data_IF_705404400905
#
_entry.id   IF_705404400905
#
_cell.length_a   1.000
_cell.length_b   1.000
_cell.length_c   1.000
_cell.angle_alpha   90.00
_cell.angle_beta   90.00
_cell.angle_gamma   90.00
#
_symmetry.space_group_name_H-M   'P 1'
#
loop_
_entity.id
_entity.type
_entity.pdbx_description
1 polymer ?
#
# COMPACT_ATOMS: atom_id res chain seq x y z
N UNK A 1 -30.83 1.87 -8.37
CA UNK A 1 -29.78 1.71 -9.09
C UNK A 1 -28.80 2.24 -8.27
N UNK A 2 -27.89 1.24 -7.32
CA UNK A 2 -26.94 1.69 -6.50
C UNK A 2 -25.94 2.40 -7.27
N UNK A 3 -25.30 3.68 -6.87
CA UNK A 3 -24.37 4.27 -7.17
C UNK A 3 -23.06 3.95 -6.20
N UNK A 4 -22.04 3.56 -6.84
CA UNK A 4 -20.83 2.86 -6.47
C UNK A 4 -19.96 3.87 -5.77
N UNK A 5 -20.52 4.30 -4.32
CA UNK A 5 -19.96 5.15 -3.34
C UNK A 5 -18.96 4.72 -2.50
N UNK A 6 -17.57 5.68 -2.83
CA UNK A 6 -16.80 4.73 -1.72
C UNK A 6 -16.14 3.58 -2.00
N UNK A 7 -15.34 3.44 -3.29
CA UNK A 7 -14.24 2.14 -3.30
C UNK A 7 -12.67 2.97 -2.50
N UNK A 8 -12.66 4.48 -2.11
CA UNK A 8 -11.58 4.87 -1.11
C UNK A 8 -11.70 4.53 -0.07
N UNK A 9 -12.03 3.39 0.66
CA UNK A 9 -11.08 3.11 1.95
C UNK A 9 -10.32 3.84 2.82
N UNK A 10 -10.55 5.23 3.00
CA UNK A 10 -9.39 5.82 3.61
C UNK A 10 -9.50 5.18 5.55
N UNK A 11 -7.93 5.08 5.50
CA UNK A 11 -6.92 4.54 6.69
C UNK A 11 -7.87 5.49 7.52
N UNK A 12 -8.63 4.86 8.49
CA UNK A 12 -8.20 5.59 9.87
C UNK A 12 -7.22 6.11 10.50
N UNK A 13 -7.11 7.30 10.96
CA UNK A 13 -6.39 8.18 11.49
C UNK A 13 -5.21 7.73 12.74
N UNK A 14 -5.94 6.66 13.57
CA UNK A 14 -5.32 6.25 14.95
C UNK A 14 -4.78 4.97 14.10
N UNK A 15 -5.12 4.48 13.48
CA UNK A 15 -4.91 3.15 13.13
C UNK A 15 -3.33 2.88 12.13
N UNK A 16 -3.27 4.57 11.40
CA UNK A 16 -2.12 4.86 10.43
C UNK A 16 -0.88 5.03 11.81
N UNK A 17 -1.46 6.19 12.65
CA UNK A 17 -0.71 6.50 13.75
C UNK A 17 0.13 5.73 14.93
N UNK A 18 -1.03 4.26 14.54
CA UNK A 18 -0.01 3.45 15.56
C UNK A 18 1.41 2.82 14.93
N UNK A 19 1.08 2.70 13.55
CA UNK A 19 2.24 1.85 12.84
C UNK A 19 3.14 3.15 12.10
N UNK A 20 2.72 4.02 11.45
CA UNK A 20 3.71 5.51 11.92
C UNK A 20 4.62 5.81 13.24
N UNK A 21 4.01 5.37 14.48
CA UNK A 21 4.88 5.01 15.25
C UNK A 21 6.27 4.52 15.08
N UNK A 22 5.76 3.11 14.37
CA UNK A 22 6.52 2.01 14.54
C UNK A 22 7.65 1.87 13.22
N UNK A 23 7.03 2.52 12.08
CA UNK A 23 7.50 2.24 11.06
C UNK A 23 7.72 3.93 10.04
N UNK A 24 7.84 4.59 11.10
CA UNK A 24 8.18 5.97 10.40
C UNK A 24 7.98 6.20 8.70
N UNK A 25 6.69 6.14 8.55
CA UNK A 25 6.53 6.07 7.14
C UNK A 25 6.94 7.54 5.60
N UNK A 26 7.12 7.72 5.10
CA UNK A 26 7.50 9.02 4.29
C UNK A 26 7.20 8.59 2.81
N UNK A 27 6.30 7.69 2.52
CA UNK A 27 5.22 7.50 1.27
C UNK A 27 4.43 7.09 1.19
N UNK A 28 3.25 7.65 0.67
CA UNK A 28 1.75 7.33 0.33
C UNK A 28 1.76 6.71 -1.28
N UNK A 29 1.70 5.68 -1.74
CA UNK A 29 1.88 5.42 -3.49
C UNK A 29 0.10 5.40 -3.78
N UNK A 30 -0.58 5.20 -2.47
CA UNK A 30 -2.18 5.03 -3.13
C UNK A 30 -3.13 6.12 -2.44
N UNK A 31 -2.08 7.28 -2.40
CA UNK A 31 -3.13 8.01 -1.65
C UNK A 31 -4.03 9.24 -2.87
N UNK A 32 -4.86 9.97 -2.22
CA UNK A 32 -5.22 11.17 -3.22
C UNK A 32 -4.87 12.62 -2.18
N UNK A 33 -4.74 13.77 -2.89
CA UNK A 33 -4.61 14.81 -2.10
C UNK A 33 -5.22 14.87 -0.78
N UNK A 34 -6.60 14.26 -0.65
CA UNK A 34 -7.28 14.74 0.51
C UNK A 34 -7.07 13.58 1.36
N UNK A 35 -6.52 12.22 0.92
CA UNK A 35 -6.10 11.12 1.99
C UNK A 35 -4.97 10.66 2.59
N UNK A 36 -3.75 11.56 1.89
CA UNK A 36 -2.38 11.33 1.73
C UNK A 36 -1.96 11.52 3.57
N UNK A 37 -1.12 9.92 3.59
CA UNK A 37 -0.78 9.87 5.20
C UNK A 37 0.62 10.32 4.93
N UNK A 38 1.63 10.55 4.39
CA UNK A 38 2.67 10.90 4.08
C UNK A 38 2.96 12.34 3.79
N UNK A 39 4.09 12.47 3.46
CA UNK A 39 4.31 14.21 2.84
C UNK A 39 4.82 13.74 1.39
N UNK A 40 5.39 12.61 1.16
CA UNK A 40 5.39 12.37 0.01
C UNK A 40 4.32 11.50 -0.64
N UNK A 41 3.79 11.45 -1.58
CA UNK A 41 2.20 11.01 -2.44
C UNK A 41 2.13 10.51 -3.34
N UNK A 42 1.66 9.46 -3.90
CA UNK A 42 0.99 9.63 -5.37
C UNK A 42 -0.39 9.44 -5.80
N UNK A 43 -1.04 10.13 -6.07
CA UNK A 43 -2.12 10.47 -7.15
C UNK A 43 -2.53 9.25 -7.81
N UNK A 44 -3.91 9.13 -8.32
CA UNK A 44 -4.52 7.91 -8.98
C UNK A 44 -3.66 8.31 -10.66
N UNK A 45 -3.68 9.92 -11.11
CA UNK A 45 -2.82 10.39 -12.35
C UNK A 45 -1.29 10.30 -12.38
N UNK A 46 -0.45 10.21 -11.04
CA UNK A 46 1.07 9.54 -11.22
C UNK A 46 1.06 8.32 -10.94
N UNK A 47 0.02 7.49 -11.13
CA UNK A 47 0.52 5.53 -10.83
C UNK A 47 1.48 5.32 -9.69
N UNK A 48 1.06 5.54 -9.04
CA UNK A 48 2.05 4.54 -7.67
C UNK A 48 2.45 3.37 -7.71
N UNK A 49 2.04 2.57 -9.10
CA UNK A 49 3.01 1.09 -9.57
C UNK A 49 3.97 1.61 -10.45
N UNK A 50 3.86 3.17 -10.67
CA UNK A 50 4.92 2.94 -12.11
C UNK A 50 5.96 3.73 -11.34
N UNK A 51 6.21 4.09 -10.13
CA UNK A 51 6.64 4.83 -9.38
C UNK A 51 7.57 4.19 -8.61
N UNK A 52 8.85 4.69 -8.74
CA UNK A 52 10.19 3.86 -7.71
C UNK A 52 10.26 4.39 -6.29
N UNK A 53 10.25 3.39 -5.26
CA UNK A 53 10.10 3.50 -3.64
C UNK A 53 11.35 3.08 -2.87
N UNK A 54 12.25 3.23 -3.90
CA UNK A 54 13.28 2.90 -3.21
C UNK A 54 13.89 3.77 -2.51
N UNK A 55 14.58 3.63 -0.86
CA UNK A 55 15.07 4.26 -0.18
C UNK A 55 13.87 4.55 0.99
N UNK A 56 12.44 4.49 0.53
CA UNK A 56 11.70 4.93 1.34
C UNK A 56 10.53 4.16 2.00
N UNK A 57 10.42 4.59 3.43
CA UNK A 57 9.38 3.76 4.20
C UNK A 57 7.92 4.00 3.70
N UNK A 58 7.62 3.11 3.35
CA UNK A 58 6.14 2.96 2.63
C UNK A 58 4.72 2.21 3.05
N UNK A 59 3.96 2.84 3.38
CA UNK A 59 2.54 2.62 3.91
C UNK A 59 1.83 2.35 2.00
N UNK A 60 1.23 1.41 2.01
CA UNK A 60 0.58 0.88 1.38
C UNK A 60 -0.95 0.42 1.23
N UNK A 61 -1.72 1.44 1.40
CA UNK A 61 -3.46 1.21 1.04
C UNK A 61 -4.05 1.23 -0.19
N UNK A 62 -3.69 -0.03 -0.78
CA UNK A 62 -4.75 0.34 -2.11
C UNK A 62 -5.94 0.09 -2.73
N UNK A 63 -6.32 0.48 -3.32
CA UNK A 63 -7.92 0.27 -3.58
C UNK A 63 -8.14 -1.19 -3.83
N UNK A 64 -9.50 -1.60 -3.11
CA UNK A 64 -9.62 -3.35 -2.93
C UNK A 64 -10.05 -3.40 -4.19
N UNK A 65 -9.58 -4.48 -5.06
CA UNK A 65 -10.83 -4.80 -5.99
C UNK A 65 -8.95 -5.59 -6.99
N UNK A 66 -9.62 -5.74 -8.27
CA UNK A 66 -9.15 -6.35 -9.41
C UNK A 66 -7.31 -6.13 -9.19
N UNK A 67 -7.13 -5.04 -8.62
CA UNK A 67 -5.70 -4.80 -8.74
C UNK A 67 -4.81 -5.28 -7.76
N UNK A 68 -5.52 -5.62 -6.62
CA UNK A 68 -4.46 -6.10 -5.32
C UNK A 68 -3.41 -6.92 -5.64
N UNK A 69 -3.96 -7.88 -6.41
CA UNK A 69 -2.51 -8.79 -6.73
C UNK A 69 -1.09 -8.02 -7.76
N UNK A 70 -1.31 -6.76 -8.59
CA UNK A 70 -0.46 -5.62 -8.90
C UNK A 70 0.51 -5.56 -7.86
N UNK A 71 -0.02 -4.68 -6.76
CA UNK A 71 0.13 -4.10 -5.27
C UNK A 71 1.00 -4.94 -4.21
N UNK A 72 0.53 -5.97 -4.70
CA UNK A 72 1.39 -7.29 -3.79
C UNK A 72 2.42 -7.47 -4.48
N UNK A 73 2.51 -7.39 -5.35
CA UNK A 73 3.58 -8.10 -6.50
C UNK A 73 5.05 -7.04 -6.34
N UNK A 74 4.42 -5.09 -6.07
CA UNK A 74 5.14 -4.45 -6.15
C UNK A 74 5.75 -4.29 -5.03
N UNK A 75 5.07 -4.13 -3.85
CA UNK A 75 5.47 -4.19 -2.52
C UNK A 75 6.70 -5.51 -2.26
N UNK A 76 6.43 -6.59 -2.80
CA UNK A 76 7.40 -7.76 -2.47
C UNK A 76 8.66 -7.01 -3.56
N UNK A 77 8.66 -6.63 -4.64
CA UNK A 77 9.72 -6.02 -5.70
C UNK A 77 10.42 -4.67 -4.73
N UNK A 78 9.78 -4.04 -4.68
CA UNK A 78 10.27 -2.39 -3.43
C UNK A 78 10.94 -2.96 -2.43
N UNK A 79 10.57 -4.01 -1.57
CA UNK A 79 10.69 -4.15 -0.26
C UNK A 79 12.40 -4.96 -0.12
N UNK A 80 12.72 -5.63 -1.99
CA UNK A 80 14.15 -6.01 -1.79
C UNK A 80 15.05 -5.14 -2.28
N UNK A 81 14.72 -3.93 -2.01
CA UNK A 81 15.75 -2.53 -2.31
C UNK A 81 16.39 -1.95 -1.49
N UNK A 82 17.56 -1.71 -1.17
CA UNK A 82 18.36 -1.35 -0.41
C UNK A 82 17.39 -0.21 0.37
N UNK A 83 17.14 -0.30 1.83
CA UNK A 83 16.74 1.02 2.59
C UNK A 83 15.29 0.96 2.76
N UNK A 84 14.78 0.51 2.14
CA UNK A 84 13.18 0.53 1.73
C UNK A 84 12.39 -0.42 2.36
N UNK A 85 11.74 -0.03 3.11
CA UNK A 85 10.62 -0.84 3.84
C UNK A 85 9.30 -0.24 3.60
N UNK A 86 8.08 -1.85 2.92
CA UNK A 86 6.82 -1.64 2.91
C UNK A 86 5.93 -2.61 3.47
N UNK A 87 4.92 -1.48 3.90
CA UNK A 87 4.06 -2.02 4.89
C UNK A 87 2.82 -2.12 4.15
N UNK A 88 2.15 -3.20 3.93
CA UNK A 88 0.63 -3.09 3.30
C UNK A 88 -0.46 -3.59 4.07
N UNK A 89 -1.42 -2.41 3.75
CA UNK A 89 -2.73 -3.25 4.33
C UNK A 89 -3.53 -3.52 3.37
N UNK A 90 -4.12 -4.90 3.45
CA UNK A 90 -4.83 -5.56 2.45
C UNK A 90 -5.63 -6.66 3.70
N UNK A 91 -6.72 -6.51 2.74
CA UNK A 91 -7.81 -8.11 3.75
C UNK A 91 -6.96 -9.33 3.74
N UNK A 92 -7.07 -10.01 4.52
CA UNK A 92 -6.31 -11.19 4.90
C UNK A 92 -7.27 -12.19 3.96
N UNK A 93 -7.09 -12.52 2.50
CA UNK A 93 -7.44 -13.63 1.94
C UNK A 93 -6.03 -14.24 1.59
N UNK A 94 -6.07 -15.84 2.47
CA UNK A 94 -5.50 -16.88 2.43
C UNK A 94 -5.03 -17.49 1.71
N UNK A 95 -6.08 -17.25 0.76
CA UNK A 95 -6.65 -18.70 -0.23
C UNK A 95 -6.52 -18.27 -2.09
N UNK A 96 -5.73 -16.72 -1.79
CA UNK A 96 -5.26 -15.72 -2.91
C UNK A 96 -4.03 -16.91 -3.86
N UNK A 97 -3.72 -16.68 -5.00
CA UNK A 97 -2.82 -16.83 -5.76
C UNK A 97 -1.49 -16.03 -5.14
N UNK A 98 -1.85 -14.45 -5.24
CA UNK A 98 -0.91 -13.16 -4.58
C UNK A 98 -0.61 -13.86 -3.14
N UNK A 99 -1.20 -14.24 -2.49
CA UNK A 99 -0.84 -14.70 -0.96
C UNK A 99 -0.20 -15.97 -1.06
N UNK A 100 0.08 -17.04 -1.74
CA UNK A 100 0.93 -17.95 -1.76
C UNK A 100 2.55 -17.38 -2.74
N UNK A 101 2.24 -16.58 -3.48
CA UNK A 101 3.25 -15.74 -4.56
C UNK A 101 4.17 -15.40 -3.87
N UNK A 102 3.79 -14.43 -2.52
CA UNK A 102 4.56 -13.25 -2.38
C UNK A 102 4.17 -12.43 -1.09
N UNK A 103 3.49 -12.93 -0.36
CA UNK A 103 3.45 -13.14 1.24
C UNK A 103 3.48 -13.83 1.84
N UNK A 104 3.38 -15.46 1.78
CA UNK A 104 3.84 -16.75 2.15
C UNK A 104 5.34 -17.00 2.55
N UNK A 105 5.64 -16.87 3.60
CA UNK A 105 7.08 -17.09 3.64
C UNK A 105 8.09 -15.74 3.17
N UNK A 106 7.50 -14.55 2.98
CA UNK A 106 8.13 -13.82 2.49
C UNK A 106 7.73 -12.29 3.00
N UNK A 107 7.21 -12.11 3.95
CA UNK A 107 6.38 -10.91 4.58
C UNK A 107 6.66 -11.63 6.32
N UNK A 108 7.08 -10.46 6.74
CA UNK A 108 7.00 -10.36 8.57
C UNK A 108 6.03 -10.27 9.06
#
# INVERSE_FOLDING_TARGET
MFSNINNAWCTPQDFFDKLNKEFDFNLDPCATEKSAKCMKYFTATEDGLKQDWGGYRVFVNPPYGRQIGKWVKKCYEEGQKQNTLVVLLIPSRTDTRYFHDYILNKAE
#
